data_IF_261193753145
#
_entry.id   IF_261193753145
#
_cell.length_a   1.000
_cell.length_b   1.000
_cell.length_c   1.000
_cell.angle_alpha   90.00
_cell.angle_beta   90.00
_cell.angle_gamma   90.00
#
_symmetry.space_group_name_H-M   'P 1'
#
loop_
_entity.id
_entity.type
_entity.pdbx_description
1 polymer ?
#
# COMPACT_ATOMS: atom_id res chain seq x y z
N UNK A 1 5.45 9.21 5.92
CA UNK A 1 5.79 7.26 5.92
C UNK A 1 5.29 6.71 4.82
N UNK A 2 5.12 6.71 3.62
CA UNK A 2 4.67 6.04 2.70
C UNK A 2 6.24 6.02 2.05
N UNK A 3 7.34 6.98 2.04
CA UNK A 3 8.40 6.53 1.40
C UNK A 3 9.22 6.16 1.87
N UNK A 4 9.30 6.42 3.57
CA UNK A 4 10.05 5.64 4.46
C UNK A 4 9.46 3.97 4.51
N UNK A 5 8.36 3.83 4.50
CA UNK A 5 7.77 2.12 4.54
C UNK A 5 7.98 1.63 2.83
N UNK A 6 8.45 2.20 2.08
CA UNK A 6 8.84 1.34 0.16
C UNK A 6 10.41 1.86 0.39
N UNK A 7 11.08 2.30 0.98
CA UNK A 7 12.24 2.88 0.53
C UNK A 7 12.39 3.32 -0.91
N UNK A 8 11.55 4.12 -1.26
CA UNK A 8 11.00 4.69 -2.62
C UNK A 8 10.58 6.00 -2.32
N UNK A 9 10.36 6.79 -3.63
CA UNK A 9 10.00 8.05 -3.36
C UNK A 9 8.81 8.65 -3.52
N UNK A 10 8.04 7.61 -3.49
CA UNK A 10 6.37 7.59 -3.29
C UNK A 10 5.84 5.66 -3.06
N UNK A 11 4.74 5.73 -2.96
CA UNK A 11 4.47 4.24 -3.06
C UNK A 11 2.98 4.83 -3.57
N UNK A 12 2.83 3.46 -4.52
CA UNK A 12 2.15 3.27 -5.73
C UNK A 12 1.07 2.34 -5.12
N UNK A 13 -0.41 2.83 -4.77
CA UNK A 13 -1.34 1.77 -4.46
C UNK A 13 -2.73 1.63 -5.47
N UNK A 14 -3.38 0.83 -5.44
CA UNK A 14 -4.58 0.39 -6.03
C UNK A 14 -5.67 0.34 -4.51
N UNK A 15 -6.66 0.90 -4.60
CA UNK A 15 -7.70 0.45 -3.57
C UNK A 15 -9.24 -0.16 -4.26
N UNK A 16 -9.45 -1.43 -3.18
CA UNK A 16 -10.18 -2.43 -3.73
C UNK A 16 -10.85 -2.81 -2.01
N UNK A 17 -12.15 -3.28 -2.67
CA UNK A 17 -13.39 -3.66 -1.13
C UNK A 17 -12.41 -4.74 -1.02
N UNK A 18 -12.88 -4.85 0.47
CA UNK A 18 -12.00 -6.65 1.61
C UNK A 18 -12.35 -7.06 0.96
N UNK A 19 -13.69 -7.37 0.37
CA UNK A 19 -14.86 -8.21 -0.26
C UNK A 19 -13.87 -8.87 -1.74
N UNK A 20 -13.17 -8.07 -2.23
CA UNK A 20 -12.44 -8.68 -3.40
C UNK A 20 -11.04 -9.17 -3.28
N UNK A 21 -10.39 -8.99 -2.02
CA UNK A 21 -9.27 -9.36 -1.52
C UNK A 21 -9.26 -10.42 -1.02
N UNK A 22 -8.77 -11.74 -1.68
CA UNK A 22 -8.95 -13.16 -1.04
C UNK A 22 -7.14 -13.11 -0.72
N UNK A 23 -6.57 -13.75 0.50
CA UNK A 23 -5.03 -14.00 0.56
C UNK A 23 -5.27 -15.92 0.52
N UNK A 24 -5.10 -16.35 -0.54
CA UNK A 24 -4.83 -17.77 -0.81
C UNK A 24 -4.15 -18.65 -0.60
N UNK A 25 -2.46 -17.80 -0.10
CA UNK A 25 -1.74 -18.45 0.85
C UNK A 25 -0.54 -17.53 1.34
N UNK A 26 0.34 -17.69 2.63
CA UNK A 26 1.28 -17.08 3.61
C UNK A 26 1.02 -16.10 4.37
N UNK A 27 -1.09 -15.99 4.36
CA UNK A 27 -1.58 -15.07 5.24
C UNK A 27 -0.78 -14.99 6.92
N UNK A 28 -0.51 -16.52 7.19
CA UNK A 28 0.91 -16.38 8.72
C UNK A 28 1.79 -15.72 8.43
N UNK A 29 2.40 -15.26 6.78
CA UNK A 29 3.22 -14.55 6.87
C UNK A 29 3.04 -13.55 7.24
N UNK A 30 2.17 -12.82 7.03
CA UNK A 30 1.68 -11.29 6.94
C UNK A 30 1.60 -11.06 8.40
N UNK A 31 2.37 -9.39 8.73
CA UNK A 31 2.77 -8.73 9.80
C UNK A 31 2.28 -7.33 9.77
N UNK A 32 1.38 -6.97 10.53
CA UNK A 32 0.51 -5.53 10.51
C UNK A 32 1.34 -5.08 11.40
N UNK A 33 1.59 -3.59 11.18
CA UNK A 33 2.54 -2.60 12.22
C UNK A 33 1.47 -1.16 11.64
N UNK A 34 1.32 -0.77 12.81
CA UNK A 34 0.31 0.30 13.30
C UNK A 34 1.65 2.14 12.88
N UNK A 35 0.83 2.45 11.86
CA UNK A 35 1.89 3.35 11.68
C UNK A 35 1.00 4.82 12.12
N UNK A 36 0.48 4.82 11.91
CA UNK A 36 -0.50 6.24 12.59
C UNK A 36 -2.03 6.06 12.81
N UNK A 37 -2.58 6.91 13.88
CA UNK A 37 -3.75 6.36 14.52
C UNK A 37 -4.57 4.95 14.38
N UNK A 38 -5.18 4.62 13.55
CA UNK A 38 -5.77 3.36 13.13
C UNK A 38 -5.35 3.02 11.97
N UNK A 39 -4.39 3.43 10.78
CA UNK A 39 -3.86 3.18 10.21
C UNK A 39 -2.76 2.09 9.74
N UNK A 40 -3.33 0.45 9.69
CA UNK A 40 -2.41 -0.19 9.58
C UNK A 40 -1.85 -0.59 8.47
N UNK A 41 -0.47 -0.90 8.01
CA UNK A 41 0.22 -1.34 7.26
C UNK A 41 0.74 -2.88 6.95
N UNK A 42 0.54 -3.40 6.46
CA UNK A 42 0.63 -5.39 6.31
C UNK A 42 1.94 -5.39 5.27
N UNK A 43 3.08 -5.98 5.56
CA UNK A 43 4.29 -6.54 4.90
C UNK A 43 4.17 -8.38 5.20
N UNK A 44 5.40 -8.76 3.96
CA UNK A 44 5.56 -10.12 4.55
C UNK A 44 6.91 -10.12 5.63
N UNK A 45 6.64 -10.86 6.67
CA UNK A 45 7.96 -11.14 7.27
C UNK A 45 9.11 -11.79 6.75
N UNK A 46 8.72 -12.27 5.92
CA UNK A 46 10.34 -13.46 5.59
C UNK A 46 10.95 -11.90 4.52
N UNK A 47 10.19 -11.06 3.48
CA UNK A 47 10.80 -10.57 2.45
C UNK A 47 10.74 -9.23 2.93
N UNK A 48 10.03 -9.11 3.56
CA UNK A 48 9.87 -7.04 3.78
C UNK A 48 9.10 -6.40 2.85
N UNK A 49 8.31 -7.41 1.88
CA UNK A 49 7.62 -7.04 0.83
C UNK A 49 6.20 -6.36 1.74
N UNK A 50 5.91 -4.96 0.99
CA UNK A 50 5.00 -4.03 1.73
C UNK A 50 3.49 -4.22 0.88
N UNK A 51 3.15 -4.99 1.08
CA UNK A 51 1.50 -5.41 0.43
C UNK A 51 0.28 -4.81 0.89
N UNK A 52 -0.09 -4.26 2.06
CA UNK A 52 -1.44 -3.89 1.88
C UNK A 52 -1.19 -2.19 2.87
N UNK A 53 -1.84 -1.51 2.60
CA UNK A 53 -2.64 -0.29 3.54
C UNK A 53 -3.79 -0.13 3.96
N UNK A 54 -4.45 -0.25 4.48
CA UNK A 54 -5.39 -0.41 5.88
C UNK A 54 -6.14 0.35 6.86
N UNK A 55 -7.46 0.46 7.34
CA UNK A 55 -7.57 1.22 8.85
C UNK A 55 -7.87 2.57 8.50
N UNK A 56 -8.51 2.89 7.25
CA UNK A 56 -8.96 4.36 7.04
C UNK A 56 -10.36 4.74 7.79
N UNK A 57 -10.73 5.40 8.56
CA UNK A 57 -11.49 5.34 9.13
C UNK A 57 -13.05 5.91 8.31
N UNK A 58 -12.51 6.75 7.38
CA UNK A 58 -13.31 7.24 6.17
C UNK A 58 -13.59 6.18 4.65
N UNK A 59 -12.48 5.22 5.24
CA UNK A 59 -12.97 4.20 3.93
C UNK A 59 -12.72 2.52 4.90
N UNK A 60 -13.61 2.48 5.62
CA UNK A 60 -12.83 1.01 6.85
C UNK A 60 -13.31 -0.06 5.58
N UNK A 61 -14.20 -0.13 4.74
CA UNK A 61 -14.47 -1.55 4.15
C UNK A 61 -13.57 -1.58 3.01
N UNK A 62 -12.50 -0.23 2.74
CA UNK A 62 -11.32 -0.57 1.78
C UNK A 62 -10.19 -1.22 1.75
N UNK A 63 -8.84 -1.52 1.39
CA UNK A 63 -7.71 -1.83 2.01
C UNK A 63 -7.17 -1.34 0.00
N UNK A 64 -6.27 -0.96 0.51
CA UNK A 64 -5.30 -0.57 -0.69
C UNK A 64 -4.04 -1.32 -0.54
N UNK A 65 -3.82 -2.03 -2.18
CA UNK A 65 -2.87 -2.92 -2.39
C UNK A 65 -1.59 -2.29 -3.34
N UNK A 66 -0.45 -2.30 -2.57
CA UNK A 66 0.99 -1.82 -3.55
C UNK A 66 0.74 -2.64 -4.58
N UNK A 67 0.38 -1.45 -5.61
CA UNK A 67 0.27 -1.90 -6.80
C UNK A 67 1.35 -2.61 -7.85
N UNK A 68 2.64 -2.18 -7.52
CA UNK A 68 4.02 -3.25 -8.05
C UNK A 68 3.77 -4.33 -7.64
N UNK A 69 3.10 -5.04 -6.61
CA UNK A 69 3.06 -6.03 -6.14
C UNK A 69 2.44 -7.08 -7.26
N UNK A 70 1.83 -6.25 -8.48
CA UNK A 70 0.60 -7.35 -9.14
C UNK A 70 1.78 -7.94 -10.02
N UNK A 71 1.46 -8.99 -10.81
CA UNK A 71 2.32 -9.78 -11.35
C UNK A 71 1.63 -9.40 -12.98
N UNK A 72 0.03 -9.57 -13.23
CA UNK A 72 -0.53 -8.69 -14.44
C UNK A 72 -0.22 -7.32 -14.59
N UNK A 73 -0.47 -6.78 -15.77
CA UNK A 73 -0.94 -5.03 -15.87
C UNK A 73 -1.90 -4.52 -15.15
N UNK A 74 -1.58 -3.29 -14.56
CA UNK A 74 -3.08 -3.21 -14.37
C UNK A 74 -3.63 -2.00 -14.72
N UNK A 75 -4.90 -2.41 -15.43
CA UNK A 75 -5.45 -1.08 -16.74
C UNK A 75 -6.10 0.03 -15.25
N UNK A 76 -5.29 1.30 -15.02
CA UNK A 76 -5.99 2.00 -14.33
C UNK A 76 -6.15 3.36 -14.93
N UNK A 77 -8.06 4.21 -15.10
CA UNK A 77 -8.67 4.82 -15.61
C UNK A 77 -8.03 6.34 -14.95
N UNK A 78 -7.96 6.40 -13.89
CA UNK A 78 -7.90 7.74 -13.05
C UNK A 78 -6.95 7.23 -12.30
N UNK A 79 -5.47 8.14 -12.00
CA UNK A 79 -4.26 8.19 -11.32
C UNK A 79 -4.36 9.89 -10.47
N UNK A 80 -4.12 9.49 -9.23
CA UNK A 80 -4.32 10.61 -8.21
C UNK A 80 -3.03 10.39 -7.58
N UNK A 81 -2.12 11.82 -7.78
CA UNK A 81 -1.19 12.30 -6.62
C UNK A 81 -1.26 12.96 -5.75
N UNK A 82 -0.91 12.28 -4.29
CA UNK A 82 -1.38 13.13 -2.86
C UNK A 82 0.08 13.06 -2.40
N UNK A 83 -0.06 14.47 -1.33
CA UNK A 83 1.06 14.11 -0.35
C UNK A 83 2.31 14.91 -1.28
N UNK A 84 2.10 15.51 -2.49
CA UNK A 84 2.91 16.37 -3.43
C UNK A 84 4.22 17.22 -2.97
N UNK A 85 3.49 17.65 -1.65
CA UNK A 85 4.70 18.84 -0.78
C UNK A 85 5.81 17.82 -0.18
N UNK A 86 5.80 17.00 -0.40
CA UNK A 86 6.76 15.72 0.63
C UNK A 86 7.39 15.54 -0.68
N UNK A 87 7.73 15.48 -1.83
CA UNK A 87 8.22 14.72 -3.08
C UNK A 87 10.09 14.80 -2.43
N UNK A 88 10.52 14.19 -2.28
CA UNK A 88 12.05 14.06 -2.54
C UNK A 88 12.92 15.40 -3.03
N UNK A 89 13.99 15.65 -2.72
CA UNK A 89 14.53 16.85 -3.43
C UNK A 89 15.39 16.35 -4.82
N UNK A 90 15.82 15.08 -4.47
CA UNK A 90 16.71 14.29 -5.78
C UNK A 90 15.87 13.54 -6.86
N UNK A 91 14.73 13.66 -6.92
CA UNK A 91 13.56 13.25 -7.83
C UNK A 91 13.06 14.16 -8.93
N UNK A 92 13.86 14.04 -10.08
CA UNK A 92 13.58 14.89 -11.35
C UNK A 92 12.34 14.21 -11.96
N UNK A 93 11.37 14.08 -11.71
CA UNK A 93 10.29 13.86 -12.30
C UNK A 93 9.00 14.47 -12.72
#
# INVERSE_FOLDING_TARGET
>A
MCQKHHGAPFAVYVSVLKTHLSINKGAQLLVSYNSSGEIQRQFCQKCGSSLFWLGSDSHTDWVSVALSTLDEPCNVDKVKHIHQESKVCWLDL
#
